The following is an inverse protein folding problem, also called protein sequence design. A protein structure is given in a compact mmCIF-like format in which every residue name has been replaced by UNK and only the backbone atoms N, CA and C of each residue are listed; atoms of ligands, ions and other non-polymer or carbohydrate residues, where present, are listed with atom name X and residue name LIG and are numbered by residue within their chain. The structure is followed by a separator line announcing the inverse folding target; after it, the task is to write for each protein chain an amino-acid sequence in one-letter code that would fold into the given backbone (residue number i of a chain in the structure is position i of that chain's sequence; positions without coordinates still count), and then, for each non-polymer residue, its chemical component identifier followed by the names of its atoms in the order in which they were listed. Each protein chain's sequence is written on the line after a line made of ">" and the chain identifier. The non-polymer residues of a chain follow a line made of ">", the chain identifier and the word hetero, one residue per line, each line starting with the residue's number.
data_IF_235549531259
#
_entry.id   IF_235549531259
#
_cell.length_a   1.000
_cell.length_b   1.000
_cell.length_c   1.000
_cell.angle_alpha   90.00
_cell.angle_beta   90.00
_cell.angle_gamma   90.00
#
_symmetry.space_group_name_H-M   'P 1'
#
loop_
_entity.id
_entity.type
_entity.pdbx_description
1 polymer ?
#
# COMPACT_ATOMS: atom_id res chain seq x y z
N UNK A 1 47.23 24.20 -14.02
CA UNK A 1 45.60 23.72 -13.88
C UNK A 1 45.44 22.29 -14.48
N UNK A 2 45.89 21.15 -13.35
CA UNK A 2 45.31 19.54 -13.64
C UNK A 2 44.54 18.96 -12.39
N UNK A 3 43.39 19.41 -11.65
CA UNK A 3 43.24 18.78 -11.01
C UNK A 3 41.83 19.08 -10.26
N UNK A 4 40.90 18.84 -11.97
CA UNK A 4 39.17 18.54 -11.78
C UNK A 4 38.61 17.32 -12.56
N UNK A 5 39.45 16.74 -13.52
CA UNK A 5 38.71 15.47 -13.36
C UNK A 5 38.25 14.10 -13.15
N UNK A 6 39.35 14.15 -12.23
CA UNK A 6 39.14 13.04 -11.45
C UNK A 6 38.24 12.72 -10.29
N UNK A 7 38.16 13.93 -9.90
CA UNK A 7 36.86 14.16 -8.58
C UNK A 7 35.89 13.09 -8.57
N UNK A 8 35.12 13.46 -10.01
CA UNK A 8 33.74 13.67 -10.39
C UNK A 8 33.10 11.88 -10.71
N UNK A 9 34.51 11.07 -11.02
CA UNK A 9 34.83 9.54 -11.11
C UNK A 9 34.76 9.10 -9.76
N UNK A 10 35.78 9.31 -8.94
CA UNK A 10 35.85 8.72 -7.77
C UNK A 10 34.37 8.66 -6.84
N UNK A 11 33.59 10.14 -6.85
CA UNK A 11 32.34 10.16 -6.49
C UNK A 11 31.57 9.08 -7.17
N UNK A 12 31.28 8.98 -8.27
CA UNK A 12 30.34 7.96 -9.13
C UNK A 12 30.30 6.64 -8.45
N UNK A 13 32.44 6.21 -8.79
CA UNK A 13 32.43 5.01 -7.92
C UNK A 13 31.94 4.59 -6.62
N UNK A 14 32.36 5.79 -5.70
CA UNK A 14 31.68 6.13 -4.32
C UNK A 14 30.33 5.45 -4.11
N UNK A 15 29.52 6.58 -5.23
CA UNK A 15 28.30 6.21 -4.60
C UNK A 15 27.81 4.93 -4.92
N UNK A 16 27.86 4.20 -5.83
CA UNK A 16 28.01 3.03 -6.76
C UNK A 16 27.73 1.85 -5.77
N UNK A 17 29.22 1.95 -5.10
CA UNK A 17 29.86 1.03 -3.98
C UNK A 17 28.53 1.63 -2.90
N UNK A 18 28.22 2.34 -2.39
CA UNK A 18 27.49 2.56 -1.42
C UNK A 18 25.88 2.10 -1.66
N UNK A 19 25.63 1.99 -3.20
CA UNK A 19 24.31 1.52 -3.34
C UNK A 19 24.57 0.27 -3.38
N UNK A 20 25.28 -0.98 -3.67
CA UNK A 20 25.63 -1.86 -4.14
C UNK A 20 25.28 -2.84 -2.70
N UNK A 21 25.85 -2.12 -1.42
CA UNK A 21 26.25 -2.22 -0.16
C UNK A 21 24.74 -2.22 1.32
N UNK A 22 23.54 -1.70 0.35
CA UNK A 22 22.33 -1.83 0.83
C UNK A 22 21.34 -3.22 0.76
N UNK A 23 21.80 -3.74 -0.04
CA UNK A 23 20.98 -4.70 -0.59
C UNK A 23 20.84 -5.98 0.53
N UNK A 24 21.73 -6.19 1.52
CA UNK A 24 21.35 -7.29 2.58
C UNK A 24 21.25 -6.64 3.86
N UNK A 25 20.65 -6.04 4.09
CA UNK A 25 19.51 -5.34 5.50
C UNK A 25 18.72 -6.10 5.00
N UNK A 26 17.88 -7.25 4.43
CA UNK A 26 16.62 -7.76 4.60
C UNK A 26 16.73 -9.50 5.24
N UNK A 27 17.33 -9.54 5.95
CA UNK A 27 17.43 -10.87 6.59
C UNK A 27 15.84 -10.74 7.39
N UNK A 28 14.78 -10.86 6.79
CA UNK A 28 13.57 -10.77 7.93
C UNK A 28 13.62 -11.96 8.76
N UNK A 29 13.86 -11.69 9.59
CA UNK A 29 13.55 -12.74 11.34
C UNK A 29 12.55 -13.27 10.79
N UNK A 30 12.15 -14.51 10.10
CA UNK A 30 10.77 -15.48 9.97
C UNK A 30 10.28 -15.90 11.55
N UNK A 31 9.72 -14.80 12.14
CA UNK A 31 9.02 -15.45 13.58
C UNK A 31 8.17 -16.97 13.22
N UNK A 32 7.65 -17.36 14.35
CA UNK A 32 6.41 -18.13 13.88
C UNK A 32 4.79 -17.46 13.61
N UNK A 33 4.74 -17.51 12.58
CA UNK A 33 3.52 -17.02 12.28
C UNK A 33 2.46 -16.34 13.12
N UNK A 34 2.15 -14.79 13.77
CA UNK A 34 0.67 -14.67 14.70
C UNK A 34 -0.27 -15.86 13.71
N UNK A 35 -0.40 -16.52 15.21
CA UNK A 35 -1.97 -17.53 14.95
C UNK A 35 -2.94 -16.07 13.59
N UNK A 36 -2.88 -17.09 12.37
CA UNK A 36 -3.93 -16.31 11.97
C UNK A 36 -5.16 -16.19 12.48
N UNK A 37 -5.73 -14.95 12.64
CA UNK A 37 -7.03 -15.07 13.03
C UNK A 37 -7.92 -15.01 11.59
N UNK A 38 -8.10 -15.62 11.22
CA UNK A 38 -8.47 -15.84 9.75
C UNK A 38 -10.09 -15.69 10.12
N UNK A 39 -10.88 -14.32 9.88
CA UNK A 39 -12.57 -14.46 9.88
C UNK A 39 -12.52 -15.50 8.78
N UNK A 40 -13.92 -15.82 9.47
CA UNK A 40 -14.79 -17.22 8.60
C UNK A 40 -15.01 -16.05 7.80
N UNK A 41 -15.33 -16.72 6.30
CA UNK A 41 -15.96 -15.94 5.31
C UNK A 41 -17.06 -16.34 5.68
N UNK A 42 -17.99 -14.67 5.10
CA UNK A 42 -19.39 -14.61 5.59
C UNK A 42 -19.38 -14.24 6.63
N UNK A 43 -18.38 -13.71 7.62
CA UNK A 43 -17.81 -12.53 8.63
C UNK A 43 -18.80 -11.33 8.68
N UNK A 44 -19.97 -10.84 8.77
CA UNK A 44 -20.19 -9.24 8.31
C UNK A 44 -19.42 -7.98 9.38
N UNK A 45 -18.65 -7.58 8.51
CA UNK A 45 -17.90 -6.32 9.32
C UNK A 45 -18.46 -5.21 9.69
N UNK A 46 -19.43 -4.83 8.50
CA UNK A 46 -19.20 -3.67 8.41
C UNK A 46 -21.19 -3.48 7.81
N UNK A 47 -22.18 -2.73 7.59
CA UNK A 47 -23.82 -2.32 7.28
C UNK A 47 -23.67 -0.54 7.48
N UNK A 48 -23.76 -0.34 5.68
CA UNK A 48 -24.24 1.12 6.05
C UNK A 48 -25.66 0.85 5.03
N UNK A 49 -26.63 2.42 5.56
CA UNK A 49 -28.15 2.49 5.05
C UNK A 49 -28.25 3.84 4.28
N UNK A 50 -28.40 3.61 3.09
CA UNK A 50 -29.06 4.79 2.10
C UNK A 50 -30.51 4.89 2.52
N UNK A 51 -30.91 6.10 3.12
CA UNK A 51 -32.59 6.09 2.94
C UNK A 51 -33.32 6.26 1.37
N UNK A 52 -32.87 5.63 0.93
CA UNK A 52 -33.50 5.14 -0.58
C UNK A 52 -33.00 3.80 -1.15
N UNK A 53 -33.74 3.34 -1.95
CA UNK A 53 -33.51 2.14 -2.76
C UNK A 53 -32.12 2.37 -3.41
N UNK A 54 -31.39 0.73 -3.15
CA UNK A 54 -30.18 0.80 -3.62
C UNK A 54 -30.29 0.09 -4.69
N UNK A 55 -29.58 0.59 -6.23
CA UNK A 55 -30.08 0.01 -7.12
C UNK A 55 -28.51 -0.96 -8.01
N UNK A 56 -27.15 0.11 -7.25
CA UNK A 56 -25.99 0.08 -7.61
C UNK A 56 -24.81 0.23 -6.43
N UNK A 57 -23.94 -0.84 -6.14
CA UNK A 57 -22.62 -0.02 -5.63
C UNK A 57 -21.65 -0.71 -6.43
N UNK A 58 -20.86 0.30 -5.62
CA UNK A 58 -19.08 0.02 -6.97
C UNK A 58 -18.49 0.32 -5.22
N UNK A 59 -17.19 -0.61 -5.64
CA UNK A 59 -15.83 -0.34 -4.53
C UNK A 59 -14.96 1.14 -5.56
N UNK A 60 -14.35 2.08 -4.45
CA UNK A 60 -13.39 2.19 -5.23
C UNK A 60 -11.83 1.52 -5.27
N UNK A 61 -11.32 1.67 -6.33
CA UNK A 61 -9.96 0.68 -6.97
C UNK A 61 -9.09 0.57 -5.60
N UNK A 62 -8.98 1.80 -4.89
CA UNK A 62 -8.14 1.70 -3.63
C UNK A 62 -8.32 0.92 -2.35
N UNK A 63 -10.04 0.69 -2.63
CA UNK A 63 -10.99 -0.19 -1.43
C UNK A 63 -10.80 0.40 -0.21
N UNK A 64 -10.94 1.73 -0.49
CA UNK A 64 -11.23 2.81 0.84
C UNK A 64 -12.43 3.31 0.86
N UNK A 65 -13.00 2.96 -0.04
CA UNK A 65 -14.80 3.44 -0.40
C UNK A 65 -15.75 2.73 -0.94
N UNK A 66 -16.84 3.00 -0.54
CA UNK A 66 -17.44 2.34 -1.38
C UNK A 66 -18.95 3.38 -1.57
N UNK A 67 -19.02 3.71 -3.20
CA UNK A 67 -20.37 4.10 -4.05
C UNK A 67 -21.79 3.54 -3.77
N UNK A 68 -22.83 3.72 -3.52
CA UNK A 68 -24.19 3.36 -3.43
C UNK A 68 -24.95 4.39 -4.34
N UNK A 69 -25.18 3.77 -5.42
CA UNK A 69 -26.86 4.56 -5.54
C UNK A 69 -27.71 4.69 -6.31
N UNK A 70 -28.77 5.32 -6.34
CA UNK A 70 -30.27 4.77 -6.30
C UNK A 70 -30.86 6.15 -6.75
N UNK A 71 -31.92 6.75 -5.87
CA UNK A 71 -32.36 8.46 -6.09
C UNK A 71 -31.27 9.28 -5.61
N UNK A 72 -30.26 9.11 -4.82
CA UNK A 72 -29.17 9.36 -4.93
C UNK A 72 -27.84 9.17 -4.87
N UNK A 73 -26.37 9.78 -4.67
CA UNK A 73 -25.40 9.11 -4.85
C UNK A 73 -25.09 9.20 -3.40
N UNK A 74 -24.47 8.02 -2.90
CA UNK A 74 -23.27 8.18 -1.53
C UNK A 74 -22.02 7.66 -1.14
N UNK A 75 -20.97 8.33 -0.86
CA UNK A 75 -20.04 7.71 -0.81
C UNK A 75 -19.54 7.77 0.77
N UNK A 76 -19.14 6.08 1.25
CA UNK A 76 -18.89 5.89 2.26
C UNK A 76 -17.34 5.50 2.35
N UNK A 77 -17.15 5.88 3.51
CA UNK A 77 -15.52 5.32 3.87
C UNK A 77 -15.71 3.79 4.25
N UNK A 78 -14.27 2.98 3.91
CA UNK A 78 -14.51 1.53 4.09
C UNK A 78 -13.41 0.96 5.18
N UNK A 79 -13.40 1.96 6.56
CA UNK A 79 -12.65 1.73 7.97
C UNK A 79 -13.53 1.56 9.12
#
# INVERSE_FOLDING_TARGET
>A
MRKLRASKWFLAISCFVLLLTTCSFANHVVGPAPPATSLSLGTTFRSYRAPFSVNAAAWSPDGKRIASVGDDVRIWQAS
#
